data_IF_191410253657
#
_entry.id   IF_191410253657
#
_cell.length_a   1.000
_cell.length_b   1.000
_cell.length_c   1.000
_cell.angle_alpha   90.00
_cell.angle_beta   90.00
_cell.angle_gamma   90.00
#
_symmetry.space_group_name_H-M   'P 1'
#
loop_
_entity.id
_entity.type
_entity.pdbx_description
1 polymer ?
#
# COMPACT_ATOMS: atom_id res chain seq x y z
N UNK A 1 1.06 -1.47 11.16
CA UNK A 1 1.15 0.07 11.67
C UNK A 1 1.27 0.03 13.01
N UNK A 2 1.02 -1.01 13.73
CA UNK A 2 0.76 -1.50 14.81
C UNK A 2 -0.16 -1.33 15.57
N UNK A 3 -1.46 -0.63 15.19
CA UNK A 3 -2.86 -0.15 15.30
C UNK A 3 -3.38 -0.96 16.11
N UNK A 4 -4.20 -0.92 17.10
CA UNK A 4 -5.12 -2.15 17.96
C UNK A 4 -5.90 -2.92 17.59
N UNK A 5 -6.59 -1.96 16.28
CA UNK A 5 -7.84 -2.56 15.71
C UNK A 5 -7.13 -3.91 14.61
N UNK A 6 -5.91 -3.60 14.70
CA UNK A 6 -5.39 -5.31 13.60
C UNK A 6 -4.86 -6.15 14.56
N UNK A 7 -4.77 -5.93 16.35
CA UNK A 7 -4.14 -6.94 17.20
C UNK A 7 -5.56 -7.50 17.87
N UNK A 8 -6.79 -7.54 17.59
CA UNK A 8 -6.95 -8.42 18.16
C UNK A 8 -7.25 -9.70 18.51
N UNK A 9 -7.67 -10.20 19.54
CA UNK A 9 -7.28 -11.76 19.90
C UNK A 9 -8.03 -13.16 18.25
N UNK A 10 -8.94 -12.39 18.02
CA UNK A 10 -9.22 -12.78 16.72
C UNK A 10 -8.83 -12.82 16.13
N UNK A 11 -8.25 -11.84 15.33
CA UNK A 11 -7.43 -11.45 14.49
C UNK A 11 -5.93 -12.41 14.84
N UNK A 12 -5.29 -12.48 16.00
CA UNK A 12 -4.38 -13.43 16.30
C UNK A 12 -4.47 -14.74 16.30
N UNK A 13 -5.78 -15.23 16.40
CA UNK A 13 -6.03 -16.40 16.47
C UNK A 13 -5.73 -17.15 14.63
N UNK A 14 -6.97 -16.28 14.33
CA UNK A 14 -7.28 -16.53 12.88
C UNK A 14 -5.54 -16.78 12.14
N UNK A 15 -4.94 -15.50 12.33
CA UNK A 15 -3.41 -15.20 11.59
C UNK A 15 -2.74 -17.18 12.21
N UNK A 16 -2.52 -17.25 13.34
CA UNK A 16 -2.01 -18.74 14.04
C UNK A 16 -2.87 -19.37 12.85
N UNK A 17 -3.93 -19.69 13.17
CA UNK A 17 -4.45 -21.17 12.49
C UNK A 17 -3.74 -21.34 11.12
N UNK A 18 -3.42 -20.05 10.30
CA UNK A 18 -2.81 -20.10 8.88
C UNK A 18 -1.87 -19.81 8.94
N UNK A 19 -0.93 -19.96 9.66
CA UNK A 19 0.41 -19.84 9.88
C UNK A 19 1.30 -18.25 9.26
N UNK A 20 0.00 -17.59 9.16
CA UNK A 20 0.72 -16.30 8.97
C UNK A 20 1.20 -15.63 10.75
N UNK A 21 2.74 -15.06 10.46
CA UNK A 21 3.57 -14.43 11.24
C UNK A 21 2.94 -12.74 10.79
N UNK A 22 2.30 -11.97 12.26
CA UNK A 22 2.09 -11.05 12.60
C UNK A 22 2.80 -10.17 12.65
N UNK A 23 3.72 -9.08 12.33
CA UNK A 23 4.81 -8.24 12.26
C UNK A 23 3.94 -6.89 13.45
N UNK A 24 4.33 -6.65 14.66
CA UNK A 24 4.13 -5.82 15.55
C UNK A 24 5.67 -4.39 14.80
N UNK A 25 5.03 -3.91 14.33
CA UNK A 25 6.16 -2.50 13.94
C UNK A 25 6.22 -1.49 15.07
N UNK A 26 7.48 -0.80 15.63
CA UNK A 26 7.45 -0.22 16.43
C UNK A 26 6.36 0.95 16.57
N UNK A 27 5.99 2.06 17.52
CA UNK A 27 5.10 2.96 17.33
C UNK A 27 5.89 4.18 16.08
N UNK A 28 5.21 4.97 15.57
CA UNK A 28 5.77 6.04 14.95
C UNK A 28 6.75 5.86 14.00
N UNK A 29 6.64 4.75 13.92
CA UNK A 29 8.06 4.57 12.81
C UNK A 29 7.24 4.51 11.37
N UNK A 30 6.21 4.31 10.98
CA UNK A 30 5.42 4.24 9.72
C UNK A 30 6.53 4.60 8.09
N UNK A 31 7.10 5.90 8.40
CA UNK A 31 8.03 6.33 7.26
C UNK A 31 8.89 5.34 7.22
N UNK A 32 9.29 4.91 8.55
CA UNK A 32 11.31 4.10 8.11
C UNK A 32 10.76 2.67 8.04
N UNK A 33 9.70 2.54 8.61
CA UNK A 33 9.35 0.21 8.80
C UNK A 33 8.46 -0.33 7.38
N UNK A 34 7.76 0.79 7.30
CA UNK A 34 6.22 0.03 6.36
C UNK A 34 6.85 0.53 5.00
N UNK A 35 7.00 -0.81 4.12
CA UNK A 35 7.49 -0.99 2.66
C UNK A 35 6.34 0.31 1.79
N UNK A 36 5.11 -0.12 2.32
CA UNK A 36 3.90 0.78 1.93
C UNK A 36 4.53 2.62 1.54
N UNK A 37 4.61 2.88 2.75
CA UNK A 37 4.92 4.39 3.23
C UNK A 37 6.32 4.47 2.85
N UNK A 38 6.96 3.91 2.28
CA UNK A 38 8.70 3.88 2.61
C UNK A 38 9.26 4.26 1.00
N UNK A 39 8.42 3.59 0.17
CA UNK A 39 8.51 3.83 -1.50
C UNK A 39 7.22 2.99 -2.29
N UNK A 40 6.43 2.24 -1.98
CA UNK A 40 5.91 1.21 -2.57
C UNK A 40 4.21 2.00 -2.94
N UNK A 41 4.07 3.00 -1.88
CA UNK A 41 2.89 4.09 -2.82
C UNK A 41 3.25 5.22 -3.48
N UNK A 42 4.90 5.72 -3.85
CA UNK A 42 5.28 7.29 -4.15
C UNK A 42 4.56 7.01 -5.55
N UNK A 43 5.12 6.14 -6.45
CA UNK A 43 4.33 5.71 -8.00
C UNK A 43 3.03 5.47 -7.98
N UNK A 44 2.11 4.79 -7.24
CA UNK A 44 0.56 5.17 -7.37
C UNK A 44 0.12 6.16 -7.12
N UNK A 45 0.36 7.35 -6.05
CA UNK A 45 0.09 8.29 -5.56
C UNK A 45 0.19 9.39 -7.37
N UNK A 46 1.70 9.41 -7.59
CA UNK A 46 1.82 10.07 -8.83
C UNK A 46 0.81 9.81 -9.96
N UNK A 47 0.68 8.44 -10.26
CA UNK A 47 -0.38 7.55 -11.41
C UNK A 47 -1.60 8.57 -11.20
N UNK A 48 -2.16 7.99 -9.94
CA UNK A 48 -3.56 8.08 -9.25
C UNK A 48 -4.04 10.00 -9.70
N UNK A 49 -2.62 10.88 -9.24
CA UNK A 49 -2.80 12.25 -9.85
C UNK A 49 -2.95 12.61 -10.92
N UNK A 50 -2.19 12.16 -12.02
CA UNK A 50 -2.15 12.23 -13.18
C UNK A 50 -3.30 11.79 -13.71
N UNK A 51 -3.84 10.65 -13.27
CA UNK A 51 -5.28 10.12 -13.87
C UNK A 51 -6.53 10.71 -14.11
N UNK A 52 -6.35 11.58 -11.90
CA UNK A 52 -7.95 12.28 -12.48
C UNK A 52 -7.40 13.64 -12.81
N UNK A 53 -6.48 14.09 -12.84
CA UNK A 53 -5.84 15.39 -13.71
C UNK A 53 -6.73 15.47 -15.02
N UNK A 54 -6.11 14.12 -15.60
CA UNK A 54 -6.43 13.86 -17.14
C UNK A 54 -7.82 13.69 -17.15
N UNK A 55 -8.87 12.72 -16.03
CA UNK A 55 -10.17 12.84 -16.49
C UNK A 55 -11.11 13.83 -15.99
N UNK A 56 -10.38 15.07 -15.50
CA UNK A 56 -11.35 16.36 -15.20
C UNK A 56 -11.00 17.37 -16.80
N UNK A 57 -9.62 17.20 -16.74
CA UNK A 57 -9.38 17.59 -18.43
C UNK A 57 -10.42 17.26 -19.46
N UNK A 58 -10.63 16.21 -19.37
CA UNK A 58 -11.60 15.34 -20.30
C UNK A 58 -12.79 15.70 -20.63
N UNK A 59 -13.52 15.28 -19.06
CA UNK A 59 -14.82 15.68 -18.22
C UNK A 59 -14.76 17.25 -18.30
N UNK A 60 -14.81 18.17 -17.25
CA UNK A 60 -15.33 19.42 -16.59
C UNK A 60 -15.32 18.99 -15.41
N UNK A 61 -15.42 17.96 -14.75
CA UNK A 61 -15.89 17.64 -13.59
C UNK A 61 -15.18 16.81 -12.77
N UNK A 62 -14.62 16.89 -11.39
CA UNK A 62 -14.37 15.71 -10.62
C UNK A 62 -14.52 14.10 -11.02
N UNK A 63 -13.87 12.75 -10.67
CA UNK A 63 -14.05 12.12 -10.63
C UNK A 63 -15.67 11.41 -9.88
N UNK A 64 -16.24 10.74 -10.30
CA UNK A 64 -17.87 10.41 -8.69
C UNK A 64 -17.00 9.55 -8.49
N UNK A 65 -17.71 8.76 -7.48
CA UNK A 65 -17.36 7.95 -6.38
C UNK A 65 -17.72 6.88 -7.02
N UNK A 66 -18.45 6.36 -7.83
CA UNK A 66 -18.67 5.47 -8.78
C UNK A 66 -17.78 4.72 -9.36
N UNK A 67 -16.65 5.34 -9.62
CA UNK A 67 -15.51 5.39 -10.70
C UNK A 67 -14.34 5.72 -10.19
N UNK A 68 -14.09 5.78 -8.46
CA UNK A 68 -12.82 5.70 -7.98
C UNK A 68 -12.41 4.55 -8.16
N UNK A 69 -12.99 3.29 -7.63
CA UNK A 69 -12.68 1.79 -8.20
C UNK A 69 -12.05 1.73 -9.25
N UNK A 70 -12.57 1.94 -10.67
CA UNK A 70 -11.76 1.54 -11.67
C UNK A 70 -10.53 2.27 -11.58
N UNK A 71 -10.59 3.91 -11.76
CA UNK A 71 -9.86 4.37 -11.88
C UNK A 71 -8.01 4.06 -10.77
N UNK A 72 -8.66 4.02 -9.60
CA UNK A 72 -7.58 3.34 -8.74
C UNK A 72 -6.79 2.61 -9.26
N UNK A 73 -7.80 1.35 -9.44
CA UNK A 73 -7.14 0.08 -10.43
C UNK A 73 -6.47 0.07 -11.55
N UNK A 74 -6.97 1.57 -12.22
CA UNK A 74 -5.40 1.71 -13.45
C UNK A 74 -4.39 2.58 -12.79
N UNK A 75 -4.30 3.59 -11.91
CA UNK A 75 -3.25 3.85 -11.21
C UNK A 75 -2.51 2.95 -10.22
N UNK A 76 -3.02 1.82 -10.38
CA UNK A 76 -2.14 0.85 -9.55
C UNK A 76 -1.28 -0.09 -10.12
N UNK A 77 -2.30 -0.87 -11.53
CA UNK A 77 -1.38 -1.56 -12.39
C UNK A 77 0.10 -0.29 -13.06
N UNK A 78 0.05 0.39 -12.75
CA UNK A 78 0.91 1.76 -13.27
C UNK A 78 2.29 1.77 -12.31
N UNK A 79 1.77 2.13 -11.05
CA UNK A 79 2.60 2.52 -9.82
C UNK A 79 3.53 1.10 -9.88
N UNK A 80 2.45 0.36 -9.40
CA UNK A 80 2.84 -0.77 -8.62
C UNK A 80 4.06 -1.89 -9.65
N UNK A 81 5.14 -1.88 -9.25
CA UNK A 81 6.55 -2.53 -10.45
C UNK A 81 6.56 -3.58 -9.51
N UNK A 82 7.23 -4.78 -9.48
CA UNK A 82 7.79 -5.31 -8.82
C UNK A 82 9.52 -4.94 -7.92
N UNK A 83 10.38 -3.77 -9.36
CA UNK A 83 11.13 -3.52 -8.97
C UNK A 83 11.15 -2.42 -7.80
N UNK A 84 10.07 -1.94 -7.53
CA UNK A 84 9.60 -0.89 -7.05
C UNK A 84 9.47 -1.43 -5.36
N UNK A 85 8.49 -2.44 -5.48
CA UNK A 85 7.99 -3.01 -4.55
C UNK A 85 9.43 -3.82 -3.66
N UNK A 86 10.33 -4.35 -4.57
CA UNK A 86 11.41 -5.60 -3.77
C UNK A 86 11.99 -4.09 -3.44
N UNK A 87 12.60 -3.07 -3.83
CA UNK A 87 12.86 -1.76 -2.93
C UNK A 87 12.52 -1.03 -2.26
N UNK A 88 11.30 -1.04 -1.56
CA UNK A 88 10.56 -0.85 -0.80
C UNK A 88 10.67 -1.48 0.57
N UNK A 89 10.34 -2.75 0.17
CA UNK A 89 10.97 -4.05 1.11
C UNK A 89 12.39 -3.68 2.21
N UNK A 90 13.53 -3.80 1.30
CA UNK A 90 15.23 -3.66 1.31
C UNK A 90 15.14 -2.19 2.25
N UNK A 91 14.70 -0.99 1.83
CA UNK A 91 14.74 0.02 2.28
C UNK A 91 14.06 -0.15 3.61
N UNK A 92 13.16 -0.74 4.01
CA UNK A 92 12.40 -0.85 4.96
C UNK A 92 13.18 -1.94 6.18
N UNK A 93 13.85 -2.18 5.77
CA UNK A 93 14.88 -3.64 6.77
C UNK A 93 14.05 -4.47 6.78
N UNK A 94 12.96 -4.96 5.59
CA UNK A 94 12.85 -6.11 5.72
C UNK A 94 12.75 -6.67 3.95
N UNK A 95 13.72 -7.22 4.55
CA UNK A 95 14.66 -7.82 3.30
C UNK A 95 13.97 -9.35 3.20
N UNK A 96 12.89 -9.22 2.20
CA UNK A 96 12.57 -10.99 1.70
C UNK A 96 13.99 -11.52 2.14
N UNK A 97 14.51 -12.06 3.44
CA UNK A 97 15.17 -13.51 3.34
C UNK A 97 14.16 -14.52 2.93
N UNK A 98 15.03 -15.42 1.40
CA UNK A 98 14.61 -15.93 0.54
C UNK A 98 14.52 -17.33 2.20
N UNK A 99 13.65 -18.30 1.97
CA UNK A 99 13.44 -19.24 3.37
C UNK A 99 14.84 -20.48 3.00
#
# INVERSE_FOLDING_TARGET
DGHNSHLTPETLEFAKDHNVIVFCLPPHTTHRVQPCNVSAFAPLKHHWQALLRDYYNTHGYFLPASDVVHVYMEARKLGFKPETIKKACCKSGIDMMDP
#
